data_IF_732729439560
#
_entry.id   IF_732729439560
#
_cell.length_a   1.000
_cell.length_b   1.000
_cell.length_c   1.000
_cell.angle_alpha   90.00
_cell.angle_beta   90.00
_cell.angle_gamma   90.00
#
_symmetry.space_group_name_H-M   'P 1'
#
loop_
_entity.id
_entity.type
_entity.pdbx_description
1 polymer ?
#
# COMPACT_ATOMS: atom_id res chain seq x y z
N UNK A 1 -7.67 8.20 -2.24
CA UNK A 1 -6.90 7.74 -3.16
C UNK A 1 -7.50 7.25 -4.08
N UNK A 2 -6.60 7.62 -5.37
CA UNK A 2 -7.56 7.41 -6.45
C UNK A 2 -7.44 5.35 -6.92
N UNK A 3 -8.57 5.36 -6.98
CA UNK A 3 -8.80 4.03 -7.72
C UNK A 3 -7.95 3.31 -8.73
N UNK A 4 -6.58 2.73 -8.52
CA UNK A 4 -5.81 2.09 -9.50
C UNK A 4 -6.42 0.39 -9.33
N UNK A 5 -5.68 0.44 -11.06
CA UNK A 5 -6.23 -1.16 -11.34
C UNK A 5 -5.27 -1.92 -10.53
N UNK A 6 -4.27 -1.48 -9.85
CA UNK A 6 -3.02 -2.14 -9.55
C UNK A 6 -3.67 -2.26 -7.44
N UNK A 7 -4.36 -1.64 -7.32
CA UNK A 7 -5.01 -1.98 -5.96
C UNK A 7 -5.69 -3.27 -5.77
N UNK A 8 -5.42 -3.60 -4.55
CA UNK A 8 -6.10 -5.31 -4.20
C UNK A 8 -7.33 -4.97 -3.45
N UNK A 9 -7.99 -6.21 -3.87
CA UNK A 9 -9.30 -6.29 -4.11
C UNK A 9 -9.73 -6.81 -2.59
N UNK A 10 -11.06 -6.19 -1.81
CA UNK A 10 -10.95 -6.63 -0.93
C UNK A 10 -10.74 -7.82 0.06
N UNK A 11 -10.97 -8.81 -0.61
CA UNK A 11 -11.25 -10.29 -0.78
C UNK A 11 -9.55 -10.99 -0.41
N UNK A 12 -8.34 -9.90 -1.20
CA UNK A 12 -6.91 -10.09 -0.97
C UNK A 12 -6.60 -9.36 0.16
N UNK A 13 -7.18 -8.15 0.63
CA UNK A 13 -6.66 -7.48 1.92
C UNK A 13 -7.34 -8.29 3.33
N UNK A 14 -8.18 -8.81 2.88
CA UNK A 14 -8.39 -9.91 4.15
C UNK A 14 -7.85 -11.13 4.45
N UNK A 15 -6.79 -11.59 3.25
CA UNK A 15 -5.92 -12.72 4.08
C UNK A 15 -4.68 -11.92 4.47
N UNK A 16 -4.33 -10.87 3.28
CA UNK A 16 -3.32 -10.48 4.10
C UNK A 16 -3.13 -9.43 5.18
N UNK A 17 -4.16 -9.01 5.62
CA UNK A 17 -4.54 -8.44 7.13
C UNK A 17 -4.01 -9.69 8.01
N UNK A 18 -4.26 -10.60 8.00
CA UNK A 18 -4.32 -11.71 8.90
C UNK A 18 -2.86 -11.70 9.18
N UNK A 19 -1.53 -11.61 8.63
CA UNK A 19 -0.68 -11.78 8.47
C UNK A 19 -0.17 -10.78 9.45
N UNK A 20 -0.56 -9.37 9.30
CA UNK A 20 0.23 -8.09 9.87
C UNK A 20 -0.26 -8.03 11.31
N UNK A 21 0.69 -7.57 11.76
CA UNK A 21 0.94 -6.67 13.35
C UNK A 21 -0.01 -5.92 13.85
N UNK A 22 -1.43 -5.84 13.70
CA UNK A 22 -2.44 -4.20 13.06
C UNK A 22 -2.52 -3.52 14.36
N UNK A 23 -2.15 -3.90 15.80
CA UNK A 23 -2.57 -3.74 17.31
C UNK A 23 -1.41 -3.16 17.75
N UNK A 24 0.07 -3.39 17.29
CA UNK A 24 1.14 -2.97 18.21
C UNK A 24 1.86 -1.56 17.76
N UNK A 25 1.42 -0.44 17.15
CA UNK A 25 1.40 0.86 16.46
C UNK A 25 1.10 1.57 16.27
N UNK A 26 0.45 2.78 16.69
CA UNK A 26 0.14 3.58 16.45
C UNK A 26 0.36 4.15 14.68
N UNK A 27 -0.11 4.11 13.41
CA UNK A 27 0.27 4.65 12.08
C UNK A 27 -0.45 5.83 11.69
N UNK A 28 0.07 6.63 11.03
CA UNK A 28 -0.32 8.02 10.35
C UNK A 28 -1.29 7.49 9.27
N UNK A 29 -0.81 6.48 8.57
CA UNK A 29 -1.20 5.56 7.38
C UNK A 29 -2.11 4.23 7.50
N UNK A 30 -2.88 3.96 7.02
CA UNK A 30 -3.60 2.60 6.76
C UNK A 30 -2.60 1.93 5.79
N UNK A 31 -2.52 0.56 6.90
CA UNK A 31 -1.48 -0.95 6.09
C UNK A 31 -1.93 -0.95 4.97
N UNK A 32 -3.26 -0.90 4.40
CA UNK A 32 -4.14 -1.12 2.98
C UNK A 32 -3.26 -0.02 2.08
N UNK A 33 -3.36 1.14 2.58
CA UNK A 33 -2.66 2.26 1.89
C UNK A 33 -1.26 2.11 1.03
N UNK A 34 -0.34 1.35 1.80
CA UNK A 34 1.04 1.31 1.88
C UNK A 34 1.21 -0.06 1.07
N UNK A 35 0.10 -1.30 1.38
CA UNK A 35 -0.08 -2.38 0.45
C UNK A 35 -0.29 -1.68 -0.76
N UNK A 36 -0.92 -1.23 -1.08
CA UNK A 36 -1.51 -0.43 -2.50
C UNK A 36 -0.40 0.01 -2.97
N UNK A 37 0.48 0.65 -2.43
CA UNK A 37 1.78 1.86 -3.17
C UNK A 37 2.58 0.83 -3.63
N UNK A 38 3.14 -0.42 -2.48
CA UNK A 38 3.80 -1.87 -2.87
C UNK A 38 3.18 -2.43 -4.69
N UNK A 39 1.86 -2.73 -4.50
CA UNK A 39 1.15 -3.12 -5.50
C UNK A 39 1.51 -2.34 -6.60
N UNK A 40 1.13 -1.21 -6.32
CA UNK A 40 1.55 -0.12 -7.68
C UNK A 40 2.90 0.26 -7.91
N UNK A 41 4.02 -0.02 -7.49
CA UNK A 41 5.41 -0.37 -7.75
C UNK A 41 6.00 -1.62 -8.90
N UNK A 42 5.23 -2.45 -7.99
CA UNK A 42 5.35 -3.90 -8.02
C UNK A 42 4.69 -4.09 -9.66
N UNK A 43 3.80 -3.87 -10.11
CA UNK A 43 2.83 -4.00 -11.22
C UNK A 43 3.04 -3.14 -12.27
N UNK A 44 3.57 -1.96 -12.05
CA UNK A 44 3.92 -0.95 -12.98
C UNK A 44 5.79 -0.98 -13.02
N UNK A 45 6.16 -1.70 -12.09
CA UNK A 45 7.97 -1.21 -12.24
C UNK A 45 8.05 0.24 -12.48
N UNK A 46 7.80 1.31 -12.03
CA UNK A 46 8.14 2.28 -11.76
C UNK A 46 9.04 2.45 -10.91
N UNK A 47 10.12 3.75 -11.22
CA UNK A 47 10.57 4.22 -9.43
C UNK A 47 10.48 4.51 -8.53
N UNK A 48 10.78 4.06 -7.09
CA UNK A 48 10.30 4.15 -6.49
C UNK A 48 10.16 5.44 -5.81
N UNK A 49 10.78 6.78 -6.85
CA UNK A 49 10.61 8.06 -6.16
C UNK A 49 9.52 8.96 -7.21
N UNK A 50 8.90 7.60 -8.07
CA UNK A 50 7.98 8.14 -8.52
C UNK A 50 6.74 7.68 -8.58
N UNK A 51 6.37 7.25 -6.85
CA UNK A 51 4.87 6.97 -6.61
C UNK A 51 4.34 8.17 -6.96
N UNK A 52 2.81 7.64 -7.06
CA UNK A 52 2.08 9.12 -7.53
C UNK A 52 1.92 10.04 -5.88
N UNK A 53 1.66 10.97 -6.04
CA UNK A 53 1.81 11.87 -4.84
C UNK A 53 -0.15 11.36 -3.86
N UNK A 54 -0.61 10.93 -4.32
CA UNK A 54 -1.78 10.44 -3.74
C UNK A 54 -1.54 9.30 -2.51
N UNK A 55 -0.38 8.44 -3.03
CA UNK A 55 -0.13 7.38 -1.76
C UNK A 55 0.58 8.17 -0.59
N UNK A 56 0.91 7.53 0.09
CA UNK A 56 1.95 7.88 1.49
C UNK A 56 3.26 8.62 0.74
N UNK A 57 4.11 8.97 1.08
CA UNK A 57 5.49 9.30 0.76
C UNK A 57 6.30 8.42 0.51
N UNK A 58 7.20 7.98 -0.48
CA UNK A 58 7.90 7.18 -1.12
C UNK A 58 8.91 6.00 -0.03
N UNK A 59 9.07 7.39 0.77
CA UNK A 59 10.06 6.97 2.49
C UNK A 59 9.33 6.10 3.40
N UNK A 60 7.68 5.34 3.16
CA UNK A 60 7.14 5.22 4.51
C UNK A 60 6.57 3.33 3.82
N UNK A 61 6.89 3.62 2.16
CA UNK A 61 6.44 2.77 1.33
C UNK A 61 7.59 1.57 1.56
N UNK A 62 7.87 0.50 2.85
CA UNK A 62 8.91 -0.42 2.74
C UNK A 62 8.48 -1.99 3.42
#
# INVERSE_FOLDING_TARGET
>A
MKNYSTNISDNQWQFIKKTLNLNDRKRKYDLRTIWNAIMYLVKTGCQWRMLPGDFPKWELVY
#
